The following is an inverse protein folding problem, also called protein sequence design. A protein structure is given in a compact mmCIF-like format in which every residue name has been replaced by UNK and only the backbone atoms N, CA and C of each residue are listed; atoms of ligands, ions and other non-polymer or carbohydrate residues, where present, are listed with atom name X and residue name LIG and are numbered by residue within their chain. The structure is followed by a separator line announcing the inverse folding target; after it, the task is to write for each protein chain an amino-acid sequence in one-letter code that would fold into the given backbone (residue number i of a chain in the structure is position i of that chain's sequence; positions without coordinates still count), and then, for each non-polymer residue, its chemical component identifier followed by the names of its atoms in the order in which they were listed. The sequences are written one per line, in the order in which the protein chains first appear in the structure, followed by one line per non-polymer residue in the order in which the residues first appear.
data_IF_768639495875
#
_entry.id   IF_768639495875
#
_cell.length_a   1.000
_cell.length_b   1.000
_cell.length_c   1.000
_cell.angle_alpha   90.00
_cell.angle_beta   90.00
_cell.angle_gamma   90.00
#
_symmetry.space_group_name_H-M   'P 1'
#
loop_
_entity.id
_entity.type
_entity.pdbx_description
1 polymer ?
#
# COMPACT_ATOMS: atom_id res chain seq x y z
N UNK A 1 2.48 -18.57 25.70
CA UNK A 1 2.33 -18.88 24.42
C UNK A 1 2.93 -17.43 23.64
N UNK A 2 3.81 -17.37 22.89
CA UNK A 2 3.74 -16.11 21.80
C UNK A 2 3.14 -16.33 20.70
N UNK A 3 1.91 -15.71 20.70
CA UNK A 3 1.10 -15.55 19.68
C UNK A 3 1.85 -14.56 18.63
N UNK A 4 2.59 -15.17 17.48
CA UNK A 4 3.36 -14.27 16.13
C UNK A 4 2.09 -14.07 15.56
N UNK A 5 1.81 -12.47 15.07
CA UNK A 5 0.77 -12.25 13.87
C UNK A 5 1.08 -13.49 12.54
N UNK A 6 0.10 -13.70 11.91
CA UNK A 6 -0.40 -14.22 11.22
C UNK A 6 -1.04 -13.99 9.45
N UNK A 7 -0.82 -12.42 9.60
CA UNK A 7 -1.07 -11.09 9.06
C UNK A 7 0.45 -10.43 8.55
N UNK A 8 1.23 -10.48 7.23
CA UNK A 8 2.21 -9.86 7.27
C UNK A 8 1.74 -9.34 6.21
N UNK A 9 2.56 -7.24 6.24
CA UNK A 9 2.22 -6.63 5.57
C UNK A 9 3.50 -5.82 5.34
N UNK A 10 3.70 -5.29 4.01
CA UNK A 10 5.23 -4.78 3.90
C UNK A 10 4.79 -3.43 3.76
N UNK A 11 5.75 -2.46 3.34
CA UNK A 11 5.73 -1.17 2.67
C UNK A 11 5.10 -1.48 1.37
N UNK A 12 4.27 -0.29 1.23
CA UNK A 12 3.62 0.03 -0.14
C UNK A 12 4.13 1.35 -0.80
N UNK A 13 4.92 0.97 -2.36
CA UNK A 13 5.45 2.10 -3.08
C UNK A 13 4.39 2.52 -3.40
N UNK A 14 4.56 3.87 -4.08
CA UNK A 14 3.63 4.35 -5.46
C UNK A 14 4.09 3.86 -6.48
N UNK A 15 3.34 4.22 -7.53
CA UNK A 15 3.47 3.72 -8.54
C UNK A 15 3.99 5.02 -9.51
N UNK A 16 3.23 6.33 -9.18
CA UNK A 16 3.43 7.35 -9.38
C UNK A 16 4.80 7.95 -9.16
N UNK A 17 5.75 9.05 -9.61
CA UNK A 17 6.54 9.50 -9.01
C UNK A 17 6.55 10.23 -8.18
N UNK A 18 7.47 10.23 -6.77
CA UNK A 18 7.50 11.09 -5.67
C UNK A 18 7.52 12.83 -6.32
N UNK A 19 8.51 13.31 -7.22
CA UNK A 19 8.17 14.71 -7.35
C UNK A 19 6.12 15.02 -7.94
N UNK A 20 5.55 14.02 -8.37
CA UNK A 20 4.15 14.31 -8.77
C UNK A 20 3.20 14.10 -8.18
N UNK A 21 3.67 14.16 -6.86
CA UNK A 21 2.40 13.70 -5.73
C UNK A 21 2.87 14.04 -4.67
N UNK A 22 3.90 14.52 -4.06
CA UNK A 22 4.71 14.82 -2.67
C UNK A 22 4.44 16.60 -2.78
N UNK A 23 3.55 16.99 -1.69
CA UNK A 23 3.22 18.18 -1.42
C UNK A 23 3.74 18.39 0.22
N UNK A 24 4.99 19.32 0.39
CA UNK A 24 5.28 19.85 1.45
C UNK A 24 4.84 20.78 2.47
N UNK A 25 3.24 20.73 2.79
CA UNK A 25 2.94 21.75 3.76
C UNK A 25 3.54 22.53 4.83
N UNK A 26 3.76 23.43 4.77
CA UNK A 26 5.02 24.43 5.87
C UNK A 26 3.95 24.86 6.73
N UNK A 27 3.51 24.67 8.04
CA UNK A 27 2.65 25.37 8.83
C UNK A 27 3.51 26.32 9.31
N UNK A 28 2.99 28.01 8.79
CA UNK A 28 3.38 28.98 9.82
C UNK A 28 2.72 29.11 10.74
N UNK A 29 3.24 29.74 12.05
CA UNK A 29 2.34 30.19 13.00
C UNK A 29 2.47 31.60 12.93
N UNK A 30 1.44 32.18 13.16
CA UNK A 30 0.29 33.86 13.25
C UNK A 30 0.37 33.84 14.87
N UNK A 31 1.84 34.94 14.95
CA UNK A 31 1.65 35.66 16.49
C UNK A 31 0.74 36.67 16.22
N UNK A 32 -0.60 36.47 17.24
CA UNK A 32 -1.88 37.57 17.38
C UNK A 32 -1.30 39.04 17.36
N UNK A 33 -0.41 39.48 18.30
CA UNK A 33 -0.28 40.52 18.73
C UNK A 33 0.79 41.38 17.53
N UNK A 34 1.69 40.68 16.83
CA UNK A 34 2.51 41.39 16.21
C UNK A 34 2.31 40.74 14.20
N UNK A 35 1.52 40.14 13.95
CA UNK A 35 1.39 39.96 12.71
C UNK A 35 2.72 39.51 12.27
N UNK A 36 3.69 39.15 12.59
CA UNK A 36 5.34 38.57 12.63
C UNK A 36 5.12 36.89 12.29
N UNK A 37 5.57 36.66 10.92
CA UNK A 37 5.77 35.73 10.79
C UNK A 37 7.08 34.72 11.35
N UNK A 38 6.88 34.42 12.61
CA UNK A 38 7.75 33.28 13.07
C UNK A 38 8.29 32.42 12.18
N UNK A 39 9.16 31.47 12.42
CA UNK A 39 9.90 30.18 12.14
C UNK A 39 8.68 29.37 11.93
N UNK A 40 8.72 28.71 10.82
CA UNK A 40 8.08 27.42 10.73
C UNK A 40 7.85 26.22 11.88
N UNK A 41 6.68 26.21 12.39
CA UNK A 41 6.70 25.55 13.93
C UNK A 41 6.31 23.87 13.37
N UNK A 42 6.66 23.44 11.99
CA UNK A 42 6.43 22.28 11.35
C UNK A 42 6.11 22.10 9.62
N UNK A 43 6.92 21.11 9.36
CA UNK A 43 6.68 20.42 7.55
C UNK A 43 5.87 18.91 7.89
N UNK A 44 4.54 19.32 7.20
CA UNK A 44 4.34 17.99 6.67
C UNK A 44 4.14 17.46 5.41
N UNK A 45 4.64 16.39 5.07
CA UNK A 45 4.26 15.80 3.60
C UNK A 45 2.96 14.77 3.57
N UNK A 46 2.69 15.43 2.81
CA UNK A 46 1.35 15.19 2.61
C UNK A 46 1.05 14.75 0.81
N UNK A 47 0.52 13.36 0.71
CA UNK A 47 0.48 12.75 -0.72
C UNK A 47 -1.08 13.95 -1.17
N UNK A 48 -0.55 13.93 -2.78
CA UNK A 48 -1.82 14.06 -3.68
C UNK A 48 -2.92 13.24 -3.64
N UNK A 49 -4.38 13.35 -3.61
CA UNK A 49 -5.05 12.91 -4.17
C UNK A 49 -4.54 11.76 -5.63
N UNK A 50 -5.43 10.19 -5.92
CA UNK A 50 -5.19 9.83 -6.68
C UNK A 50 -4.01 8.90 -6.93
N UNK A 51 -2.86 9.04 -5.75
CA UNK A 51 -1.89 8.37 -6.33
C UNK A 51 -1.81 6.64 -5.73
N UNK A 52 -1.59 6.26 -6.18
CA UNK A 52 -1.50 3.93 -6.20
C UNK A 52 -0.75 3.56 -5.54
N UNK A 53 -0.81 2.96 -4.48
CA UNK A 53 0.32 1.44 -3.86
C UNK A 53 -0.26 0.62 -4.03
N UNK A 54 0.41 -0.28 -4.68
CA UNK A 54 0.50 -1.85 -4.89
C UNK A 54 0.95 -1.55 -3.25
N UNK A 55 -0.30 -3.00 -3.21
CA UNK A 55 0.76 -3.79 -1.50
C UNK A 55 0.14 -5.64 -1.72
N UNK A 56 1.08 -5.88 -0.94
CA UNK A 56 0.54 -7.40 -0.90
C UNK A 56 0.99 -7.46 0.44
N UNK A 57 -0.42 -8.51 1.14
CA UNK A 57 -0.58 -9.03 2.21
C UNK A 57 -0.44 -10.85 2.13
N UNK A 58 0.40 -11.03 2.89
CA UNK A 58 1.09 -12.28 3.21
C UNK A 58 0.01 -13.24 4.71
N UNK A 59 -0.81 -14.15 4.55
CA UNK A 59 -1.99 -14.83 5.39
C UNK A 59 -0.99 -15.68 5.43
N UNK A 60 -0.58 -16.32 6.79
CA UNK A 60 -0.18 -17.67 6.94
C UNK A 60 -0.85 -18.30 7.91
N UNK A 61 -1.12 -19.53 7.38
CA UNK A 61 -2.34 -20.83 8.02
C UNK A 61 -3.59 -19.72 8.79
N UNK A 62 -3.99 -19.38 7.86
CA UNK A 62 -5.40 -18.64 8.37
C UNK A 62 -6.57 -19.93 7.90
N UNK A 63 -7.71 -19.98 8.46
CA UNK A 63 -8.51 -20.76 8.17
C UNK A 63 -9.72 -19.95 6.99
N UNK A 64 -10.87 -20.70 6.63
CA UNK A 64 -11.82 -20.15 5.62
C UNK A 64 -12.20 -18.93 6.01
N UNK A 65 -12.76 -18.41 7.59
CA UNK A 65 -13.64 -17.86 8.40
C UNK A 65 -12.56 -16.72 8.64
N UNK A 66 -11.40 -16.62 9.02
CA UNK A 66 -10.09 -15.45 9.26
C UNK A 66 -10.01 -14.88 7.61
N UNK A 67 -9.74 -15.93 6.81
CA UNK A 67 -9.67 -15.30 5.21
C UNK A 67 -10.84 -14.26 5.12
N UNK A 68 -12.17 -14.40 5.47
CA UNK A 68 -13.25 -13.48 4.70
C UNK A 68 -13.32 -12.45 5.72
N UNK A 69 -13.35 -12.61 6.83
CA UNK A 69 -13.17 -11.53 7.94
C UNK A 69 -11.69 -10.56 7.14
N UNK A 70 -10.81 -11.36 6.98
CA UNK A 70 -9.81 -10.48 6.26
C UNK A 70 -9.67 -9.57 5.51
N UNK A 71 -10.59 -10.07 4.36
CA UNK A 71 -10.97 -9.89 3.07
C UNK A 71 -12.01 -8.57 3.32
N UNK A 72 -12.57 -8.43 4.18
CA UNK A 72 -14.05 -7.78 4.24
C UNK A 72 -13.41 -6.86 5.08
N UNK A 73 -12.27 -7.00 6.28
CA UNK A 73 -11.91 -5.94 6.86
C UNK A 73 -11.07 -4.77 5.71
N UNK A 74 -10.19 -5.59 5.08
CA UNK A 74 -9.45 -4.57 4.10
C UNK A 74 -10.32 -3.94 3.31
N UNK A 75 -11.23 -4.59 2.50
CA UNK A 75 -12.53 -4.09 2.26
C UNK A 75 -13.06 -2.59 2.38
N UNK A 76 -13.34 -2.91 3.45
CA UNK A 76 -13.79 -1.80 4.12
C UNK A 76 -13.23 -0.84 4.80
N UNK A 77 -11.78 -0.97 4.84
CA UNK A 77 -11.34 -0.11 5.60
C UNK A 77 -10.71 1.00 4.69
N UNK A 78 -11.00 2.28 4.60
CA UNK A 78 -10.87 3.60 4.45
C UNK A 78 -10.15 4.81 4.72
N UNK A 79 -9.72 4.59 5.87
CA UNK A 79 -9.47 5.96 6.93
C UNK A 79 -8.01 5.47 7.34
N UNK A 80 -6.74 5.54 6.40
CA UNK A 80 -5.21 5.24 6.37
C UNK A 80 -4.67 6.96 7.33
N UNK A 81 -3.83 6.47 8.00
CA UNK A 81 -3.26 7.76 8.75
C UNK A 81 -3.05 7.91 10.30
N UNK A 82 -2.04 8.53 11.24
CA UNK A 82 -1.66 8.16 12.14
C UNK A 82 -2.18 9.78 13.07
N UNK A 83 -2.40 10.17 12.67
CA UNK A 83 -3.15 11.61 13.13
C UNK A 83 -4.71 11.42 12.89
N UNK A 84 -5.63 11.76 14.08
CA UNK A 84 -6.91 11.87 14.58
C UNK A 84 -7.24 13.55 13.13
N UNK A 85 -6.21 14.16 13.17
CA UNK A 85 -6.42 15.09 11.98
C UNK A 85 -6.17 15.28 10.92
N UNK A 86 -4.98 14.52 10.26
CA UNK A 86 -4.59 14.53 8.76
C UNK A 86 -4.69 12.84 8.44
N UNK A 87 -5.96 12.66 8.20
CA UNK A 87 -6.40 11.57 7.69
C UNK A 87 -6.56 11.45 6.16
N UNK A 88 -5.71 10.80 5.30
CA UNK A 88 -5.98 9.80 4.13
C UNK A 88 -6.70 9.24 3.82
N UNK A 89 -7.78 9.70 2.81
CA UNK A 89 -9.26 8.61 2.87
C UNK A 89 -8.17 7.56 1.58
N UNK A 90 -8.26 6.55 1.64
CA UNK A 90 -7.87 5.53 0.77
C UNK A 90 -8.85 4.53 0.12
N UNK A 91 -9.05 4.05 -1.12
CA UNK A 91 -10.16 2.92 -1.44
C UNK A 91 -9.32 1.72 -1.86
N UNK A 92 -9.98 0.28 -1.39
CA UNK A 92 -8.85 -0.81 -1.63
C UNK A 92 -9.59 -1.43 -2.60
N UNK A 93 -8.86 -1.92 -3.40
CA UNK A 93 -9.14 -2.58 -4.80
C UNK A 93 -8.03 -3.93 -4.61
N UNK A 94 -9.09 -5.31 -4.44
CA UNK A 94 -8.42 -6.74 -4.87
C UNK A 94 -8.43 -6.59 -5.89
N UNK A 95 -7.15 -7.02 -6.61
CA UNK A 95 -6.88 -7.22 -8.03
C UNK A 95 -6.66 -8.63 -8.08
N UNK A 96 -5.87 -9.78 -6.87
CA UNK A 96 -6.16 -11.04 -7.27
C UNK A 96 -5.71 -11.27 -5.43
N UNK A 97 -5.50 -12.93 -5.61
CA UNK A 97 -5.41 -13.90 -4.35
C UNK A 97 -4.21 -14.56 -4.88
N UNK A 98 -3.32 -14.98 -4.21
CA UNK A 98 -2.60 -16.13 -4.98
C UNK A 98 -1.84 -17.24 -3.99
N UNK A 99 -2.15 -18.04 -3.93
CA UNK A 99 -1.58 -19.57 -2.99
C UNK A 99 -0.40 -19.48 -3.37
N UNK A 100 0.38 -20.13 -2.46
CA UNK A 100 1.69 -20.52 -2.50
C UNK A 100 2.38 -20.86 -1.12
N UNK A 101 3.63 -21.56 -1.14
CA UNK A 101 4.19 -22.54 -0.05
C UNK A 101 4.90 -21.05 1.03
N UNK A 102 5.11 -19.76 0.07
CA UNK A 102 5.88 -18.50 0.45
C UNK A 102 5.18 -17.60 -0.22
N UNK A 103 5.40 -16.59 0.59
CA UNK A 103 5.52 -15.13 -0.21
C UNK A 103 6.23 -15.03 -1.93
N UNK A 104 5.00 -15.01 -3.01
CA UNK A 104 5.17 -14.90 -4.28
C UNK A 104 6.41 -14.03 -4.72
N UNK A 105 5.99 -12.72 -3.98
CA UNK A 105 6.01 -11.31 -4.52
C UNK A 105 5.86 -10.67 -3.62
N UNK A 106 7.36 -9.67 -3.40
CA UNK A 106 6.98 -8.79 -2.55
C UNK A 106 6.64 -7.48 -3.28
N UNK A 107 5.59 -6.52 -2.29
CA UNK A 107 5.03 -5.30 -2.81
C UNK A 107 6.36 -4.08 -3.80
N UNK A 108 7.20 -4.36 -3.60
CA UNK A 108 8.91 -3.72 -4.06
C UNK A 108 8.73 -4.05 -5.51
N UNK A 109 8.72 -5.36 -5.94
CA UNK A 109 8.66 -6.20 -7.29
C UNK A 109 7.39 -6.04 -7.72
N UNK A 110 6.35 -6.23 -7.29
CA UNK A 110 5.47 -5.62 -7.91
C UNK A 110 5.21 -4.00 -8.42
N UNK A 111 5.55 -3.48 -7.98
CA UNK A 111 5.58 -1.99 -8.01
C UNK A 111 6.76 -1.84 -9.47
N UNK A 112 7.58 -2.36 -9.32
CA UNK A 112 8.67 -2.69 -10.59
C UNK A 112 8.04 -2.63 -11.51
N UNK A 113 7.50 -4.33 -11.54
CA UNK A 113 6.59 -5.12 -12.54
C UNK A 113 5.34 -4.06 -13.40
N UNK A 114 5.10 -3.54 -12.80
CA UNK A 114 3.76 -2.67 -13.05
C UNK A 114 4.50 -1.94 -13.73
N UNK A 115 5.37 -0.76 -13.14
CA UNK A 115 6.18 0.44 -13.93
C UNK A 115 6.53 -0.01 -15.11
N UNK A 116 7.42 -1.25 -15.24
CA UNK A 116 7.66 -1.98 -16.74
C UNK A 116 6.64 -2.31 -17.77
N UNK A 117 5.19 -1.98 -17.32
CA UNK A 117 4.12 -2.40 -18.65
C UNK A 117 3.55 -1.59 -18.10
N UNK A 118 2.38 -1.95 -18.95
CA UNK A 118 1.31 -0.82 -19.00
C UNK A 118 0.13 -0.99 -17.80
N UNK A 119 -0.28 -0.25 -16.85
CA UNK A 119 -1.06 -0.90 -15.90
C UNK A 119 -2.19 0.16 -15.71
N UNK A 120 -2.12 1.61 -16.05
CA UNK A 120 -3.59 2.22 -15.99
C UNK A 120 -4.16 2.10 -16.58
N UNK A 121 -4.40 0.86 -18.06
CA UNK A 121 -5.59 0.94 -19.13
C UNK A 121 -6.23 0.05 -18.19
N UNK A 122 -5.51 -1.22 -17.52
CA UNK A 122 -6.20 -2.22 -17.11
C UNK A 122 -5.04 -3.09 -15.99
N UNK A 123 -5.55 -2.65 -15.13
CA UNK A 123 -4.59 -2.97 -14.14
C UNK A 123 -4.73 -4.47 -13.40
N UNK A 124 -6.08 -5.10 -13.35
CA UNK A 124 -6.32 -6.33 -13.47
C UNK A 124 -5.27 -7.56 -14.49
N UNK A 125 -5.49 -6.80 -15.71
CA UNK A 125 -4.55 -7.94 -16.60
C UNK A 125 -2.72 -7.39 -16.11
N UNK A 126 -2.53 -6.42 -15.80
CA UNK A 126 -1.00 -6.14 -15.48
C UNK A 126 -0.85 -7.11 -14.65
N UNK A 127 -1.49 -7.30 -13.55
CA UNK A 127 -1.14 -8.01 -12.29
C UNK A 127 -1.34 -9.51 -12.71
N UNK A 128 -2.36 -9.56 -13.30
CA UNK A 128 -2.73 -11.29 -13.93
C UNK A 128 -1.29 -11.54 -14.28
N UNK A 129 -0.66 -10.86 -15.15
CA UNK A 129 0.73 -11.38 -16.15
C UNK A 129 1.55 -10.98 -15.44
N UNK A 130 1.46 -10.32 -14.12
CA UNK A 130 3.14 -10.40 -13.51
C UNK A 130 2.71 -11.88 -12.76
N UNK A 131 1.76 -12.14 -12.28
CA UNK A 131 1.50 -13.64 -11.37
C UNK A 131 2.06 -14.71 -12.04
N UNK A 132 1.53 -14.69 -13.33
CA UNK A 132 1.39 -15.64 -14.02
C UNK A 132 3.11 -15.75 -14.57
N UNK A 133 3.76 -15.10 -15.10
CA UNK A 133 5.44 -14.81 -14.66
C UNK A 133 5.73 -15.69 -13.72
N UNK A 134 5.39 -15.62 -11.89
CA UNK A 134 6.06 -15.94 -11.19
C UNK A 134 5.35 -17.17 -10.40
N UNK A 135 4.42 -17.79 -11.39
CA UNK A 135 4.08 -19.02 -11.16
C UNK A 135 4.53 -19.94 -10.64
N UNK A 136 6.18 -20.59 -11.18
CA UNK A 136 7.04 -20.96 -10.95
C UNK A 136 7.51 -21.48 -9.77
N UNK A 137 7.56 -20.07 -9.09
CA UNK A 137 8.23 -20.15 -7.62
C UNK A 137 6.97 -20.34 -6.76
N UNK A 138 5.59 -20.30 -7.26
CA UNK A 138 4.56 -20.34 -6.00
C UNK A 138 4.77 -21.70 -5.31
N UNK A 139 5.47 -22.60 -5.94
CA UNK A 139 5.42 -24.19 -5.69
C UNK A 139 7.23 -24.18 -5.46
N UNK A 140 7.55 -25.66 -4.55
CA UNK A 140 8.92 -25.76 -4.68
C UNK A 140 8.66 -26.89 -6.22
N UNK A 141 10.25 -26.59 -6.73
CA UNK A 141 10.44 -27.52 -7.68
C UNK A 141 10.64 -28.64 -7.18
N UNK A 142 10.43 -29.74 -7.50
CA UNK A 142 10.07 -31.59 -7.25
C UNK A 142 11.23 -31.30 -8.51
N UNK A 143 12.18 -32.22 -7.71
CA UNK A 143 13.28 -32.80 -8.60
C UNK A 143 12.89 -33.83 -9.24
#
# INVERSE_FOLDING_TARGET
WNIKHRVDYNSAYSLENYEDYSEVLTWNAVETPTQSTGRALGKTETTTPLVNFPSIVTLTSVTEAELIMFLKTLLTCKSYGAETRIRGEMSNYLLGIVGGYEELLTPLELNLELNAREWRHNPEKAVKETLEAYREYAAFRTK
#
